data_IF_699510242658
#
_entry.id   IF_699510242658
#
_cell.length_a   1.000
_cell.length_b   1.000
_cell.length_c   1.000
_cell.angle_alpha   90.00
_cell.angle_beta   90.00
_cell.angle_gamma   90.00
#
_symmetry.space_group_name_H-M   'P 1'
#
loop_
_entity.id
_entity.type
_entity.pdbx_description
1 polymer ?
#
# COMPACT_ATOMS: atom_id res chain seq x y z
N UNK A 1 5.55 -14.59 -3.67
CA UNK A 1 5.45 -13.07 -3.24
C UNK A 1 6.46 -12.58 -2.31
N UNK A 2 6.98 -11.29 -2.85
CA UNK A 2 7.79 -10.69 -2.18
C UNK A 2 7.41 -11.01 -0.85
N UNK A 3 8.79 -10.86 0.50
CA UNK A 3 9.03 -10.65 1.65
C UNK A 3 8.54 -9.45 2.42
N UNK A 4 9.43 -8.18 1.76
CA UNK A 4 9.01 -7.07 2.00
C UNK A 4 7.08 -6.97 2.08
N UNK A 5 6.35 -7.57 1.02
CA UNK A 5 4.99 -7.31 0.65
C UNK A 5 4.71 -7.87 1.54
N UNK A 6 4.74 -8.94 2.02
CA UNK A 6 4.51 -9.96 2.87
C UNK A 6 3.97 -9.89 4.04
N UNK A 7 5.50 -9.12 4.76
CA UNK A 7 5.52 -8.41 5.96
C UNK A 7 4.78 -7.01 6.19
N UNK A 8 4.99 -6.23 4.91
CA UNK A 8 3.67 -5.09 5.45
C UNK A 8 2.41 -5.08 4.71
N UNK A 9 2.17 -6.26 4.59
CA UNK A 9 0.83 -6.34 4.51
C UNK A 9 0.23 -6.85 6.15
N UNK A 10 1.11 -7.88 6.54
CA UNK A 10 0.82 -8.81 8.01
C UNK A 10 0.73 -7.25 8.90
N UNK A 11 1.78 -6.24 8.99
CA UNK A 11 1.61 -5.19 9.82
C UNK A 11 0.35 -4.35 9.87
N UNK A 12 -0.14 -4.24 8.53
CA UNK A 12 -1.63 -3.33 8.66
C UNK A 12 -2.65 -3.95 8.35
N UNK A 13 -2.86 -4.96 7.64
CA UNK A 13 -3.94 -5.95 7.84
C UNK A 13 -4.84 -5.87 8.93
N UNK A 14 -5.71 -5.35 9.31
CA UNK A 14 -6.92 -5.00 10.30
C UNK A 14 -6.30 -4.96 11.63
N UNK A 15 -4.86 -4.20 11.39
CA UNK A 15 -3.95 -3.74 12.55
C UNK A 15 -4.30 -1.75 12.56
N UNK A 16 -4.74 -1.09 11.96
CA UNK A 16 -5.20 0.43 12.12
C UNK A 16 -6.54 0.66 12.29
N UNK A 17 -6.19 1.35 13.47
CA UNK A 17 -7.87 2.31 14.15
C UNK A 17 -7.96 3.73 13.37
N UNK A 18 -9.75 3.47 12.93
CA UNK A 18 -9.80 4.63 12.32
C UNK A 18 -10.50 5.83 13.60
N UNK A 19 -9.50 6.77 13.49
CA UNK A 19 -10.35 7.90 14.07
C UNK A 19 -10.94 8.46 13.60
N UNK A 20 -11.43 9.19 14.20
CA UNK A 20 -12.56 10.34 13.09
C UNK A 20 -11.91 11.35 12.59
N UNK A 21 -9.88 11.54 12.34
CA UNK A 21 -9.29 12.16 11.84
C UNK A 21 -8.56 11.18 11.08
N UNK A 22 -8.47 11.37 9.86
CA UNK A 22 -7.76 10.64 8.16
C UNK A 22 -6.13 10.84 8.81
N UNK A 23 -5.70 12.07 9.24
CA UNK A 23 -4.68 12.42 9.71
C UNK A 23 -4.10 11.15 10.87
N UNK A 24 -4.62 10.48 11.49
CA UNK A 24 -4.51 9.80 12.37
C UNK A 24 -4.08 8.16 11.74
N UNK A 25 -4.90 7.75 10.91
CA UNK A 25 -4.51 6.74 9.76
C UNK A 25 -3.24 6.60 9.43
N UNK A 26 -3.15 7.83 8.96
CA UNK A 26 -1.72 7.97 7.94
C UNK A 26 -0.34 7.73 8.93
N UNK A 27 -0.28 8.88 10.14
CA UNK A 27 0.46 8.17 11.52
C UNK A 27 0.85 7.01 11.48
N UNK A 28 0.02 6.53 12.12
CA UNK A 28 -0.12 5.22 12.63
C UNK A 28 0.46 3.97 11.66
N UNK A 29 -0.07 4.16 10.35
CA UNK A 29 0.54 3.41 9.18
C UNK A 29 2.22 3.13 9.01
N UNK A 30 2.40 4.71 9.05
CA UNK A 30 3.81 5.19 8.94
C UNK A 30 5.05 4.74 10.12
N UNK A 31 4.46 5.21 11.34
CA UNK A 31 4.92 4.56 12.42
C UNK A 31 4.97 3.26 12.28
N UNK A 32 4.13 2.68 12.38
CA UNK A 32 4.24 0.94 12.14
C UNK A 32 5.59 0.16 11.15
N UNK A 33 5.85 0.84 9.91
CA UNK A 33 6.40 0.98 8.90
C UNK A 33 7.63 1.19 9.06
N UNK A 34 7.59 2.28 9.62
CA UNK A 34 8.94 2.15 10.38
C UNK A 34 9.83 1.55 11.58
N UNK A 35 9.01 1.73 12.26
CA UNK A 35 9.24 1.01 13.28
C UNK A 35 9.44 -0.44 12.98
N UNK A 36 8.94 -0.69 11.88
CA UNK A 36 9.89 -2.46 11.71
C UNK A 36 11.15 -2.17 10.63
N UNK A 37 11.47 -0.99 10.86
CA UNK A 37 12.76 -1.08 10.40
C UNK A 37 12.58 -0.13 8.45
N UNK A 38 11.21 0.25 8.27
CA UNK A 38 11.21 0.53 6.34
C UNK A 38 11.55 2.00 6.56
N UNK A 39 12.62 2.25 5.45
CA UNK A 39 12.67 3.85 4.85
C UNK A 39 10.42 3.96 4.42
N UNK A 40 10.54 5.08 4.80
CA UNK A 40 9.05 5.04 4.02
C UNK A 40 9.04 6.60 3.30
N UNK A 41 8.69 6.28 1.82
CA UNK A 41 8.70 7.57 1.44
C UNK A 41 7.24 7.65 0.96
N UNK A 42 6.56 9.20 1.02
CA UNK A 42 5.62 9.57 0.71
C UNK A 42 5.50 10.43 -0.98
N UNK A 43 4.24 10.17 -1.62
CA UNK A 43 3.89 10.69 -3.06
C UNK A 43 5.24 10.52 -3.76
N UNK A 44 5.48 8.81 -3.86
CA UNK A 44 6.94 8.56 -4.68
C UNK A 44 6.54 8.22 -6.02
N UNK A 45 7.49 9.44 -6.72
CA UNK A 45 7.33 9.47 -8.28
C UNK A 45 7.73 8.84 -8.75
N UNK A 46 6.90 7.91 -9.95
CA UNK A 46 7.06 6.38 -10.70
C UNK A 46 7.65 6.77 -12.07
N UNK A 47 8.77 6.81 -13.26
CA UNK A 47 8.42 7.06 -14.13
C UNK A 47 7.93 5.94 -15.06
N UNK A 48 7.01 6.50 -15.91
CA UNK A 48 6.05 5.26 -16.60
C UNK A 48 6.51 4.41 -17.15
N UNK A 49 7.85 5.16 -18.08
CA UNK A 49 8.87 4.98 -19.40
C UNK A 49 8.59 5.37 -20.26
N UNK A 50 7.09 6.15 -20.69
CA UNK A 50 6.58 6.96 -21.59
C UNK A 50 6.68 8.48 -21.20
N UNK A 51 7.58 9.24 -20.34
CA UNK A 51 7.43 10.95 -20.29
C UNK A 51 6.51 11.30 -19.20
N UNK A 52 5.67 9.95 -18.92
CA UNK A 52 4.43 10.64 -17.68
C UNK A 52 5.08 10.16 -16.48
N UNK A 53 4.85 10.79 -15.33
CA UNK A 53 5.14 10.29 -14.31
C UNK A 53 4.23 10.22 -13.26
N UNK A 54 4.29 9.35 -12.82
CA UNK A 54 2.70 9.47 -11.63
C UNK A 54 3.31 9.13 -10.26
N UNK A 55 2.76 9.27 -9.49
CA UNK A 55 3.17 9.39 -7.40
C UNK A 55 1.99 7.88 -7.44
N UNK A 56 2.65 7.21 -6.73
CA UNK A 56 2.10 6.41 -5.58
C UNK A 56 1.82 6.95 -3.77
N UNK A 57 1.09 6.31 -3.50
CA UNK A 57 0.64 7.29 -2.03
C UNK A 57 1.73 7.14 -1.15
N UNK A 58 2.79 6.11 -1.27
CA UNK A 58 3.74 5.61 -0.30
C UNK A 58 4.66 4.74 -1.05
N UNK A 59 5.96 4.15 -1.19
CA UNK A 59 7.11 3.44 -1.47
C UNK A 59 7.94 3.26 -0.28
N UNK A 60 7.74 1.87 0.27
CA UNK A 60 8.56 1.57 1.04
C UNK A 60 10.06 0.55 0.90
N UNK A 61 11.19 1.07 1.64
CA UNK A 61 12.31 0.22 1.08
C UNK A 61 12.75 -0.52 2.18
N UNK A 62 12.98 -1.94 2.58
CA UNK A 62 14.04 -2.64 3.21
C UNK A 62 15.33 -2.40 3.41
N UNK A 63 15.81 -2.41 4.43
CA UNK A 63 17.61 -2.61 4.60
C UNK A 63 18.00 -3.23 3.23
N UNK A 64 17.56 -4.29 3.19
CA UNK A 64 18.32 -5.13 1.94
C UNK A 64 17.95 -4.19 0.67
N UNK A 65 17.30 -3.46 0.37
CA UNK A 65 17.10 -2.64 -0.74
C UNK A 65 15.60 -3.20 -1.30
N UNK A 66 14.95 -4.19 -0.65
CA UNK A 66 13.84 -4.62 -1.42
C UNK A 66 12.51 -3.39 -1.33
N UNK A 67 12.04 -3.28 -2.21
CA UNK A 67 11.01 -2.09 -2.31
C UNK A 67 9.33 -2.66 -2.26
N UNK A 68 8.53 -1.89 -1.45
CA UNK A 68 7.11 -2.45 -1.63
C UNK A 68 6.10 -1.04 -1.87
N UNK A 69 5.65 -0.86 -2.76
CA UNK A 69 4.54 0.54 -3.46
C UNK A 69 3.23 0.04 -2.30
N UNK A 70 2.52 1.20 -1.88
CA UNK A 70 1.11 0.71 -0.99
C UNK A 70 0.83 2.08 -1.75
N UNK A 71 -0.75 2.22 -1.91
CA UNK A 71 -1.89 2.64 -2.47
C UNK A 71 -3.37 2.91 -1.75
N UNK A 72 -3.39 3.87 -0.79
CA UNK A 72 -4.31 3.62 0.20
C UNK A 72 -6.01 4.76 -0.47
N UNK A 73 -6.76 3.52 -0.38
CA UNK A 73 -7.95 4.19 -0.98
C UNK A 73 -9.01 4.06 -0.03
N UNK A 74 -10.28 4.63 -0.21
CA UNK A 74 -10.84 4.79 1.00
C UNK A 74 -12.02 3.37 1.50
N UNK A 75 -13.03 3.00 0.44
CA UNK A 75 -13.84 1.32 0.37
C UNK A 75 -13.44 0.55 -0.65
N UNK A 76 -13.05 1.22 -1.79
CA UNK A 76 -12.88 -0.11 -2.60
C UNK A 76 -11.27 0.30 -3.77
N UNK A 77 -11.15 -0.67 -4.51
CA UNK A 77 -9.47 0.13 -5.05
C UNK A 77 -10.21 0.72 -6.21
N UNK A 78 -9.68 2.03 -6.45
CA UNK A 78 -9.53 2.98 -7.77
C UNK A 78 -8.90 1.83 -8.99
N UNK A 79 -9.52 1.95 -9.87
CA UNK A 79 -8.51 2.05 -11.29
C UNK A 79 -7.43 2.43 -11.60
N UNK A 80 -7.17 3.56 -11.11
CA UNK A 80 -5.74 4.06 -11.30
C UNK A 80 -4.81 3.45 -10.31
N UNK A 81 -5.13 3.10 -8.88
CA UNK A 81 -4.28 2.85 -8.07
C UNK A 81 -3.94 1.58 -8.72
N UNK A 82 -5.05 0.65 -9.36
CA UNK A 82 -4.27 -0.76 -9.59
C UNK A 82 -3.74 -0.83 -10.64
N UNK A 83 -3.95 0.02 -11.55
CA UNK A 83 -3.22 0.22 -13.07
C UNK A 83 -1.47 0.54 -12.38
N UNK A 84 -1.44 1.59 -11.86
CA UNK A 84 -0.15 1.64 -11.13
C UNK A 84 0.79 0.82 -10.60
N UNK A 85 0.08 -0.10 -10.12
CA UNK A 85 0.66 -1.32 -9.34
C UNK A 85 0.89 -2.22 -10.47
N UNK A 86 0.18 -2.29 -11.17
CA UNK A 86 0.55 -3.53 -11.95
C UNK A 86 1.60 -3.28 -12.82
N UNK A 87 1.87 -1.51 -13.27
CA UNK A 87 2.96 -1.38 -13.97
C UNK A 87 4.15 -1.29 -12.87
N UNK A 88 3.94 -1.15 -12.10
CA UNK A 88 5.31 -1.39 -10.78
C UNK A 88 5.77 -2.71 -10.76
N UNK A 89 4.35 -3.79 -11.11
CA UNK A 89 4.82 -5.28 -11.02
C UNK A 89 5.50 -5.30 -12.01
N UNK A 90 5.16 -5.78 -13.03
CA UNK A 90 5.97 -5.31 -14.31
C UNK A 90 7.51 -4.93 -14.64
N UNK A 91 7.95 -3.68 -13.56
CA UNK A 91 9.06 -3.50 -13.20
C UNK A 91 10.18 -4.22 -11.89
N UNK A 92 8.91 -5.27 -11.44
CA UNK A 92 9.74 -6.25 -10.29
C UNK A 92 9.51 -5.70 -9.21
N UNK A 93 8.29 -4.67 -9.08
CA UNK A 93 8.51 -3.63 -7.58
C UNK A 93 6.83 -4.29 -6.74
N UNK A 94 6.92 -5.18 -5.95
CA UNK A 94 5.18 -5.96 -5.85
C UNK A 94 4.62 -4.56 -4.83
N UNK A 95 3.27 -4.45 -4.88
CA UNK A 95 2.35 -3.57 -4.43
C UNK A 95 0.95 -4.31 -3.95
N UNK A 96 0.23 -3.43 -2.65
CA UNK A 96 -1.00 -3.66 -2.98
C UNK A 96 -1.81 -2.34 -2.42
N UNK A 97 -3.21 -2.53 -2.75
CA UNK A 97 -3.95 -1.45 -2.41
C UNK A 97 -4.44 -1.87 -0.96
N UNK A 98 -4.51 -0.30 0.11
CA UNK A 98 -4.80 -0.75 1.38
C UNK A 98 -6.13 0.23 1.79
N UNK A 99 -7.47 -0.80 1.89
CA UNK A 99 -8.44 0.30 2.04
C UNK A 99 -8.89 0.68 3.71
N UNK A 100 -8.69 1.82 3.95
CA UNK A 100 -9.57 2.78 4.90
C UNK A 100 -10.42 2.14 5.67
N UNK A 101 -11.65 1.71 4.87
CA UNK A 101 -13.13 1.43 5.33
C UNK A 101 -13.64 0.18 3.96
N UNK A 102 -12.83 -0.48 4.50
CA UNK A 102 -12.92 -1.52 2.98
C UNK A 102 -14.44 -1.89 2.78
N UNK A 103 -15.11 -2.84 1.79
CA UNK A 103 -16.34 -3.07 2.18
C UNK A 103 -16.60 -4.85 2.09
N UNK A 104 -15.26 -5.28 2.05
CA UNK A 104 -15.26 -6.88 2.04
C UNK A 104 -14.42 -7.29 3.06
N UNK A 105 -14.95 -8.29 4.15
CA UNK A 105 -14.62 -8.77 5.53
C UNK A 105 -13.26 -9.49 4.45
N UNK A 106 -12.71 -9.68 3.85
CA UNK A 106 -11.82 -10.97 3.10
C UNK A 106 -10.72 -10.02 2.03
N UNK A 107 -9.52 -10.18 2.46
CA UNK A 107 -8.72 -9.93 1.33
C UNK A 107 -8.99 -10.50 0.01
N UNK A 108 -9.04 -10.12 -1.24
CA UNK A 108 -9.00 -10.16 -2.52
C UNK A 108 -8.23 -9.26 -3.37
N UNK A 109 -8.14 -10.47 -4.88
CA UNK A 109 -7.33 -9.26 -5.40
C UNK A 109 -8.14 -8.40 -6.92
N UNK A 110 -7.00 -7.87 -7.34
CA UNK A 110 -8.30 -7.11 -8.91
C UNK A 110 -6.79 -6.92 -9.40
N UNK A 111 -6.63 -7.92 -10.86
CA UNK A 111 -5.56 -7.68 -11.72
C UNK A 111 -4.57 -8.98 -11.72
N UNK A 112 -4.53 -9.02 -10.08
CA UNK A 112 -3.41 -9.76 -9.51
C UNK A 112 -2.67 -8.41 -8.36
N UNK A 113 -3.31 -7.61 -8.07
CA UNK A 113 -2.80 -6.87 -7.04
C UNK A 113 -3.76 -6.96 -5.71
N UNK A 114 -3.30 -7.03 -4.67
CA UNK A 114 -3.54 -7.80 -3.35
C UNK A 114 -4.63 -6.06 -3.03
N UNK A 115 -5.92 -6.63 -2.09
CA UNK A 115 -6.63 -5.49 -1.95
C UNK A 115 -7.05 -5.79 -0.07
N UNK A 116 -6.54 -5.07 0.95
CA UNK A 116 -6.35 -5.46 1.98
C UNK A 116 -7.30 -4.69 2.34
N UNK A 117 -7.85 -4.51 3.72
CA UNK A 117 -8.51 -3.77 5.02
C UNK A 117 -7.00 -3.13 5.93
N UNK A 118 -7.25 -1.87 6.19
CA UNK A 118 -6.39 -1.20 7.12
C UNK A 118 -7.24 -1.60 8.72
N UNK A 119 -8.71 -1.60 8.80
CA UNK A 119 -9.74 -1.82 10.54
C UNK A 119 -9.92 -2.87 9.95
N UNK A 120 -10.24 -3.79 11.50
CA UNK A 120 -11.68 -4.76 11.66
C UNK A 120 -13.14 -4.76 10.95
N UNK A 121 -13.25 -5.73 10.41
CA UNK A 121 -14.61 -5.70 9.54
C UNK A 121 -15.78 -5.43 10.52
N UNK A 122 -16.63 -4.30 10.24
CA UNK A 122 -17.83 -3.93 11.11
C UNK A 122 -19.29 -4.51 10.22
#
# INVERSE_FOLDING_TARGET
MSEIKSNAIALLEHQLVTGEFRGMLQNELEDKLRGKGYAVQRNYTVDMGNGRKWRVDYMITASNGDQCAIEVDRCSPRERSVLKLCMLRDQGIPGFVLLRDGKKPMRYSVDGVDVIRATPFR
#
